data_IF_588956738126
#
_entry.id   IF_588956738126
#
_cell.length_a   1.000
_cell.length_b   1.000
_cell.length_c   1.000
_cell.angle_alpha   90.00
_cell.angle_beta   90.00
_cell.angle_gamma   90.00
#
_symmetry.space_group_name_H-M   'P 1'
#
loop_
_entity.id
_entity.type
_entity.pdbx_description
1 polymer ?
#
# COMPACT_ATOMS: atom_id res chain seq x y z
N UNK A 1 -12.52 -17.43 5.73
CA UNK A 1 -11.78 -18.41 6.14
C UNK A 1 -10.29 -17.57 6.05
N UNK A 2 -9.19 -17.95 6.67
CA UNK A 2 -8.13 -17.98 6.32
C UNK A 2 -7.54 -17.34 4.97
N UNK A 3 -7.92 -18.71 3.76
CA UNK A 3 -7.37 -18.30 2.71
C UNK A 3 -7.68 -17.03 1.88
N UNK A 4 -9.31 -16.88 2.20
CA UNK A 4 -10.01 -15.77 1.82
C UNK A 4 -9.42 -14.28 2.08
N UNK A 5 -8.49 -14.13 3.27
CA UNK A 5 -7.96 -13.19 3.79
C UNK A 5 -7.14 -13.20 2.85
N UNK A 6 -6.22 -14.02 2.86
CA UNK A 6 -4.94 -13.90 2.19
C UNK A 6 -4.83 -13.70 0.66
N UNK A 7 -5.67 -14.42 -0.02
CA UNK A 7 -6.29 -14.06 -1.29
C UNK A 7 -6.34 -13.04 -1.37
N UNK A 8 -7.27 -12.01 -0.69
CA UNK A 8 -7.29 -10.53 -1.07
C UNK A 8 -6.33 -9.37 -0.27
N UNK A 9 -5.36 -9.89 -0.07
CA UNK A 9 -3.98 -9.21 0.57
C UNK A 9 -3.33 -9.23 -0.61
N UNK A 10 -3.23 -10.57 -1.65
CA UNK A 10 -2.63 -10.65 -1.96
C UNK A 10 -2.99 -9.92 -3.43
N UNK A 11 -4.35 -10.05 -4.14
CA UNK A 11 -4.97 -9.40 -4.90
C UNK A 11 -5.05 -7.60 -4.59
N UNK A 12 -5.07 -7.25 -3.94
CA UNK A 12 -4.87 -5.87 -3.21
C UNK A 12 -3.33 -5.28 -3.27
N UNK A 13 -2.36 -5.96 -2.81
CA UNK A 13 -1.35 -6.52 -3.41
C UNK A 13 -0.83 -5.75 -5.05
N UNK A 14 -1.48 -6.60 -6.07
CA UNK A 14 -1.04 -6.47 -6.91
C UNK A 14 -1.81 -5.45 -7.33
N UNK A 15 -2.97 -4.47 -7.19
CA UNK A 15 -3.80 -3.67 -7.88
C UNK A 15 -2.16 -2.43 -8.01
N UNK A 16 -2.89 -1.35 -8.86
CA UNK A 16 -2.37 -0.30 -9.20
C UNK A 16 -2.71 0.76 -8.55
N UNK A 17 -1.62 1.40 -7.89
CA UNK A 17 -2.29 2.54 -7.14
C UNK A 17 -2.92 3.47 -7.93
N UNK A 18 -4.02 4.24 -7.20
CA UNK A 18 -4.51 5.49 -7.73
C UNK A 18 -3.38 6.56 -7.35
N UNK A 19 -3.97 7.16 -9.02
CA UNK A 19 -2.71 8.64 -9.21
C UNK A 19 -3.48 9.71 -9.38
N UNK A 20 -3.41 11.16 -9.18
CA UNK A 20 -4.07 12.17 -9.98
C UNK A 20 -3.28 12.18 -11.22
N UNK A 21 -4.27 12.59 -12.06
CA UNK A 21 -4.28 13.03 -13.68
C UNK A 21 -4.55 14.13 -14.17
N UNK A 22 -3.92 15.07 -14.92
CA UNK A 22 -4.46 15.63 -15.78
C UNK A 22 -5.88 15.69 -16.82
N UNK A 23 -5.84 14.28 -17.19
CA UNK A 23 -6.61 13.49 -18.27
C UNK A 23 -7.54 12.88 -17.17
N UNK A 24 -9.09 12.91 -17.87
CA UNK A 24 -10.18 12.19 -17.42
C UNK A 24 -10.55 10.67 -17.65
N UNK A 25 -9.76 10.22 -17.13
CA UNK A 25 -9.91 8.73 -17.62
C UNK A 25 -11.67 7.33 -16.80
N UNK A 26 -12.14 8.25 -16.38
CA UNK A 26 -13.00 8.14 -15.63
C UNK A 26 -12.70 7.06 -14.19
N UNK A 27 -13.77 6.28 -13.80
CA UNK A 27 -13.27 5.74 -12.68
C UNK A 27 -13.85 4.61 -12.41
N UNK A 28 -12.60 3.28 -13.07
CA UNK A 28 -13.43 1.99 -13.32
C UNK A 28 -14.05 1.34 -11.82
N UNK A 29 -13.71 1.62 -11.11
CA UNK A 29 -14.04 0.55 -9.66
C UNK A 29 -15.87 1.33 -9.26
N UNK A 30 -15.90 2.19 -9.43
CA UNK A 30 -17.04 2.92 -9.47
C UNK A 30 -18.13 3.10 -11.14
N UNK A 31 -17.43 2.56 -12.02
CA UNK A 31 -18.03 3.15 -13.00
C UNK A 31 -18.77 4.53 -13.61
N UNK A 32 -17.98 5.33 -13.19
CA UNK A 32 -18.07 6.93 -13.65
C UNK A 32 -17.34 7.00 -14.83
N UNK A 33 -17.86 7.81 -15.46
CA UNK A 33 -17.16 8.05 -16.93
C UNK A 33 -16.43 9.52 -16.52
N UNK A 34 -16.79 10.35 -15.56
CA UNK A 34 -16.27 11.55 -14.95
C UNK A 34 -15.84 11.73 -13.60
N UNK A 35 -14.60 11.46 -12.86
CA UNK A 35 -14.53 11.77 -11.67
C UNK A 35 -13.58 12.22 -11.38
N UNK A 36 -13.22 12.79 -9.58
CA UNK A 36 -12.41 14.00 -9.08
C UNK A 36 -12.60 13.77 -7.68
N UNK A 37 -11.59 13.84 -6.96
CA UNK A 37 -11.51 14.18 -5.49
C UNK A 37 -12.13 15.31 -5.25
N UNK A 38 -13.41 15.18 -4.55
CA UNK A 38 -13.97 16.96 -4.29
C UNK A 38 -13.94 17.05 -2.71
N UNK A 39 -14.50 15.99 -1.65
CA UNK A 39 -14.86 16.43 -0.92
C UNK A 39 -13.91 16.24 0.36
N UNK A 40 -12.79 16.43 0.43
CA UNK A 40 -11.87 16.78 1.26
C UNK A 40 -10.45 17.80 1.27
N UNK A 41 -11.11 18.93 0.94
CA UNK A 41 -9.90 19.84 0.58
C UNK A 41 -9.32 20.16 1.73
N UNK A 42 -9.61 20.25 2.94
CA UNK A 42 -8.36 20.67 4.04
C UNK A 42 -7.21 19.59 4.17
N UNK A 43 -7.22 18.42 3.67
CA UNK A 43 -6.05 17.42 3.52
C UNK A 43 -5.84 16.80 2.14
N UNK A 44 -6.93 17.60 0.86
CA UNK A 44 -6.63 17.19 -0.04
C UNK A 44 -6.02 18.37 -1.17
N UNK A 45 -4.75 18.59 -1.60
CA UNK A 45 -4.37 19.75 -2.40
C UNK A 45 -5.37 19.72 -3.92
N UNK A 46 -5.56 18.32 -4.73
CA UNK A 46 -6.53 18.21 -5.55
C UNK A 46 -8.20 18.60 -5.57
N UNK A 47 -8.54 18.47 -4.17
CA UNK A 47 -9.21 18.90 -4.12
C UNK A 47 -10.02 20.42 -3.83
N UNK A 48 -8.80 20.99 -3.22
CA UNK A 48 -8.43 22.71 -2.94
C UNK A 48 -8.74 22.68 -4.33
N UNK A 49 -7.48 22.46 -5.22
CA UNK A 49 -7.40 23.22 -6.63
C UNK A 49 -8.91 23.27 -7.62
N UNK A 50 -9.25 21.93 -7.40
CA UNK A 50 -10.76 21.78 -8.24
C UNK A 50 -11.99 22.98 -7.26
N UNK A 51 -12.24 23.03 -6.44
CA UNK A 51 -12.79 24.05 -5.75
C UNK A 51 -12.58 25.79 -6.24
N UNK A 52 -11.18 25.76 -6.22
CA UNK A 52 -10.83 27.10 -6.74
C UNK A 52 -11.54 27.17 -8.38
N UNK A 53 -10.71 25.98 -9.28
CA UNK A 53 -11.39 26.24 -10.44
C UNK A 53 -12.80 26.19 -10.52
N UNK A 54 -13.97 25.58 -9.82
CA UNK A 54 -15.16 25.35 -10.22
C UNK A 54 -16.21 27.32 -9.64
N UNK A 55 -15.23 27.76 -8.76
CA UNK A 55 -15.67 28.85 -8.10
C UNK A 55 -15.10 30.02 -8.73
N UNK A 56 -14.24 29.82 -9.71
CA UNK A 56 -13.59 30.84 -10.93
C UNK A 56 -14.46 31.36 -11.75
N UNK A 57 -14.86 29.60 -12.49
CA UNK A 57 -15.52 29.34 -13.59
C UNK A 57 -17.05 29.77 -13.19
N UNK A 58 -18.11 29.79 -11.95
CA UNK A 58 -18.84 29.95 -12.28
C UNK A 58 -19.35 31.84 -11.34
N UNK A 59 -18.18 32.25 -11.02
CA UNK A 59 -18.09 33.83 -11.23
C UNK A 59 -17.81 34.45 -12.03
N UNK A 60 -16.67 33.87 -12.82
CA UNK A 60 -16.22 35.11 -14.10
C UNK A 60 -16.17 34.21 -15.53
N UNK A 61 -15.90 32.90 -15.54
CA UNK A 61 -16.37 32.00 -16.73
C UNK A 61 -14.22 31.89 -16.32
N UNK A 62 -14.51 31.17 -17.20
CA UNK A 62 -12.75 30.67 -17.76
C UNK A 62 -12.26 31.45 -19.25
N UNK A 63 -11.55 32.53 -19.63
CA UNK A 63 -11.01 32.80 -20.80
C UNK A 63 -9.71 31.58 -21.27
N UNK A 64 -9.87 31.53 -22.60
CA UNK A 64 -8.67 30.68 -23.29
C UNK A 64 -7.46 30.90 -22.80
N UNK A 65 -7.05 32.13 -22.70
CA UNK A 65 -5.47 32.65 -21.87
C UNK A 65 -5.69 31.69 -20.33
N UNK A 66 -6.89 32.19 -19.87
CA UNK A 66 -6.44 31.25 -18.27
C UNK A 66 -6.95 29.82 -18.25
N UNK A 67 -7.38 29.23 -18.97
CA UNK A 67 -7.45 27.92 -19.52
C UNK A 67 -5.92 27.08 -19.70
N UNK A 68 -5.78 27.57 -20.66
CA UNK A 68 -3.90 27.25 -20.62
C UNK A 68 -3.51 27.19 -19.59
N UNK A 69 -3.16 28.09 -18.84
CA UNK A 69 -2.81 28.39 -17.39
C UNK A 69 -3.43 27.55 -16.48
N UNK A 70 -4.51 27.10 -16.67
CA UNK A 70 -5.06 26.40 -15.32
C UNK A 70 -4.76 24.58 -16.10
N UNK A 71 -4.35 24.21 -17.21
CA UNK A 71 -3.79 22.93 -18.06
C UNK A 71 -2.62 23.05 -17.54
N UNK A 72 -1.91 23.94 -17.61
CA UNK A 72 -0.30 23.85 -17.00
C UNK A 72 -0.38 23.39 -15.25
N UNK A 73 -0.95 24.16 -14.65
CA UNK A 73 -1.05 24.40 -12.99
C UNK A 73 -1.94 22.84 -12.93
N UNK A 74 -3.00 22.36 -13.75
CA UNK A 74 -3.46 20.85 -13.10
C UNK A 74 -2.32 19.93 -13.38
N UNK A 75 -1.41 20.15 -14.19
CA UNK A 75 -0.40 18.50 -14.65
C UNK A 75 0.07 19.18 -13.63
N UNK A 76 0.67 19.85 -13.42
CA UNK A 76 1.95 20.10 -12.00
C UNK A 76 1.48 19.84 -10.96
N UNK A 77 0.32 20.12 -10.31
CA UNK A 77 -0.79 20.02 -9.23
C UNK A 77 -0.93 18.10 -9.16
N UNK A 78 -1.31 17.62 -10.35
CA UNK A 78 -1.24 16.28 -10.15
C UNK A 78 -0.39 15.74 -9.81
N UNK A 79 0.80 15.88 -10.56
CA UNK A 79 1.98 15.31 -10.29
C UNK A 79 2.51 15.56 -8.96
N UNK A 80 2.65 16.82 -8.39
CA UNK A 80 3.17 16.86 -6.85
C UNK A 80 2.54 16.22 -6.32
N UNK A 81 1.25 15.84 -6.40
CA UNK A 81 0.16 15.45 -5.43
C UNK A 81 -0.13 13.73 -5.20
N UNK A 82 0.56 13.50 -6.48
CA UNK A 82 0.64 12.06 -6.65
C UNK A 82 1.84 11.87 -5.98
N UNK A 83 2.70 12.28 -5.74
CA UNK A 83 4.40 12.42 -5.12
C UNK A 83 3.89 12.40 -3.14
N UNK A 84 3.71 13.10 -3.34
CA UNK A 84 2.96 13.76 -1.87
C UNK A 84 2.19 12.79 -1.32
N UNK A 85 0.76 12.21 -1.69
CA UNK A 85 0.47 11.00 -1.33
C UNK A 85 1.29 9.75 -1.18
N UNK A 86 2.05 9.51 -2.27
CA UNK A 86 3.14 7.93 -1.40
C UNK A 86 3.88 8.48 -0.66
N UNK A 87 4.36 9.84 -0.63
CA UNK A 87 5.13 10.04 0.70
C UNK A 87 4.04 10.32 2.27
N UNK A 88 2.93 10.50 1.88
CA UNK A 88 2.09 10.44 3.27
C UNK A 88 1.94 9.12 3.70
N UNK A 89 1.57 8.05 2.74
CA UNK A 89 1.37 6.66 3.09
C UNK A 89 2.38 5.93 3.67
N UNK A 90 3.74 6.58 3.26
CA UNK A 90 4.97 5.64 3.48
C UNK A 90 5.47 6.34 4.99
N UNK A 91 4.84 7.35 5.24
CA UNK A 91 4.94 8.05 6.87
C UNK A 91 4.01 7.41 7.80
N UNK A 92 2.70 7.72 7.08
CA UNK A 92 2.04 7.07 7.88
C UNK A 92 2.27 5.39 8.47
N UNK A 93 2.87 4.62 7.30
CA UNK A 93 3.29 3.19 7.52
C UNK A 93 4.43 3.27 8.28
N UNK A 94 5.65 4.18 7.85
CA UNK A 94 6.36 3.92 9.22
C UNK A 94 6.37 4.40 10.19
N UNK A 95 5.39 4.86 10.94
CA UNK A 95 4.75 5.43 12.07
C UNK A 95 3.92 4.07 12.67
N UNK A 96 3.39 3.54 11.92
CA UNK A 96 2.43 2.38 12.58
C UNK A 96 3.26 1.07 12.80
N UNK A 97 4.60 0.90 12.25
CA UNK A 97 5.11 -0.15 12.05
C UNK A 97 6.42 0.19 13.50
N UNK A 98 6.67 1.24 13.73
CA UNK A 98 7.44 2.11 14.94
C UNK A 98 6.68 1.27 15.89
N UNK A 99 5.39 1.79 15.95
CA UNK A 99 4.31 1.57 17.32
C UNK A 99 4.05 0.14 17.85
N UNK A 100 3.85 -0.74 16.27
CA UNK A 100 4.28 -2.10 16.39
C UNK A 100 5.44 -2.92 16.94
N UNK A 101 6.62 -2.10 16.66
CA UNK A 101 7.62 -2.38 17.22
C UNK A 101 8.14 -1.87 18.34
N UNK A 102 7.69 -1.04 19.15
CA UNK A 102 7.15 -0.52 20.28
C UNK A 102 6.31 -1.36 21.38
N UNK A 103 5.52 -1.86 21.09
CA UNK A 103 4.20 -2.91 21.97
C UNK A 103 5.03 -3.97 22.11
N UNK A 104 5.61 -4.36 21.08
CA UNK A 104 5.95 -5.66 20.82
C UNK A 104 7.30 -6.18 21.75
N UNK A 105 8.32 -5.12 22.22
CA UNK A 105 9.35 -4.51 22.83
C UNK A 105 9.06 -5.01 24.33
N UNK A 106 7.26 -4.75 24.48
CA UNK A 106 7.58 -4.89 26.09
C UNK A 106 7.27 -6.80 25.81
N UNK A 107 6.72 -7.54 24.59
CA UNK A 107 6.18 -8.82 24.82
C UNK A 107 7.76 -9.47 24.24
N UNK A 108 8.86 -9.36 24.81
CA UNK A 108 10.21 -10.09 24.22
C UNK A 108 10.31 -11.38 25.13
N UNK A 109 10.45 -12.84 24.46
CA UNK A 109 10.42 -13.91 25.11
C UNK A 109 8.75 -14.91 25.15
N UNK A 110 7.41 -13.75 24.72
CA UNK A 110 6.81 -14.81 24.90
C UNK A 110 6.43 -15.34 23.08
N UNK A 111 5.48 -16.24 23.58
CA UNK A 111 5.18 -17.62 22.49
C UNK A 111 3.84 -17.15 21.29
N UNK A 112 3.66 -16.84 20.50
CA UNK A 112 2.48 -16.41 19.81
C UNK A 112 1.69 -17.15 18.25
N UNK A 113 1.08 -17.42 18.33
CA UNK A 113 0.47 -18.21 17.09
C UNK A 113 0.64 -17.43 16.34
N UNK A 114 1.41 -17.49 15.02
CA UNK A 114 1.37 -17.06 13.43
C UNK A 114 0.86 -17.18 12.34
N UNK A 115 0.64 -16.81 11.26
CA UNK A 115 0.13 -17.19 10.06
C UNK A 115 1.58 -16.67 9.12
N UNK A 116 1.87 -17.67 7.85
CA UNK A 116 2.83 -17.26 7.07
C UNK A 116 2.57 -16.34 5.96
N UNK A 117 2.92 -15.36 6.16
CA UNK A 117 2.17 -13.89 5.34
C UNK A 117 3.08 -13.95 4.12
N UNK A 118 4.26 -14.02 4.13
CA UNK A 118 5.12 -13.63 2.73
C UNK A 118 6.31 -14.80 3.21
N UNK A 119 6.77 -15.42 1.90
CA UNK A 119 8.10 -16.01 1.91
C UNK A 119 9.59 -15.03 1.17
N UNK A 120 10.37 -15.21 1.47
CA UNK A 120 11.31 -14.47 0.33
C UNK A 120 12.79 -15.33 0.81
N UNK A 121 14.00 -14.92 0.28
CA UNK A 121 14.92 -15.49 0.27
C UNK A 121 16.13 -15.66 1.58
N UNK A 122 15.69 -15.04 1.96
CA UNK A 122 16.43 -14.34 3.34
C UNK A 122 15.42 -14.92 4.86
N UNK A 123 14.11 -15.65 4.69
CA UNK A 123 13.74 -15.98 5.55
C UNK A 123 12.12 -15.95 5.33
N UNK A 124 10.88 -15.90 6.28
CA UNK A 124 9.92 -15.83 5.92
C UNK A 124 9.15 -15.00 6.77
N UNK A 125 8.25 -14.22 6.10
CA UNK A 125 6.96 -13.06 7.13
C UNK A 125 6.17 -13.94 7.96
N UNK A 126 5.89 -13.86 9.50
CA UNK A 126 4.62 -14.44 9.88
C UNK A 126 4.01 -13.07 10.71
N UNK A 127 2.84 -13.23 10.13
CA UNK A 127 1.39 -12.43 10.78
C UNK A 127 0.91 -12.65 12.27
N UNK A 128 1.13 -12.07 13.14
CA UNK A 128 0.14 -12.67 14.15
C UNK A 128 -1.21 -12.01 13.71
N UNK A 129 -2.24 -12.62 15.17
CA UNK A 129 -3.81 -11.96 15.15
C UNK A 129 -3.79 -10.93 15.24
N UNK A 130 -2.98 -10.01 15.87
CA UNK A 130 -3.25 -8.37 15.66
C UNK A 130 -2.71 -7.85 15.21
N UNK A 131 -2.68 -8.67 13.54
CA UNK A 131 -1.77 -8.00 12.41
C UNK A 131 -0.03 -7.72 12.64
N UNK A 132 0.68 -7.63 13.54
CA UNK A 132 1.47 -7.61 13.78
C UNK A 132 2.37 -8.70 12.86
N UNK A 133 3.24 -8.44 12.07
CA UNK A 133 4.55 -9.20 11.29
C UNK A 133 5.79 -9.02 11.75
N UNK A 134 6.83 -10.13 11.90
CA UNK A 134 7.54 -10.23 12.14
C UNK A 134 8.36 -11.06 11.04
N UNK A 135 9.69 -10.49 10.84
CA UNK A 135 10.55 -11.58 10.34
C UNK A 135 11.29 -12.50 10.76
N UNK A 136 11.20 -13.67 10.26
CA UNK A 136 12.06 -14.81 10.88
C UNK A 136 13.12 -14.98 9.77
N UNK A 137 14.29 -15.04 9.98
CA UNK A 137 15.63 -14.95 9.30
C UNK A 137 16.16 -16.47 9.77
N UNK A 138 15.97 -17.36 7.92
CA UNK A 138 16.82 -18.43 7.70
C UNK A 138 17.58 -18.50 8.49
N UNK A 139 18.69 -17.66 9.17
CA UNK A 139 19.75 -17.78 10.41
C UNK A 139 19.37 -18.07 11.46
N UNK A 140 18.07 -17.72 11.69
CA UNK A 140 17.35 -18.01 12.86
C UNK A 140 16.86 -19.86 13.26
N UNK A 141 16.44 -20.08 11.77
CA UNK A 141 15.91 -21.75 11.78
C UNK A 141 17.67 -22.57 11.96
N UNK A 142 17.29 -23.13 13.07
CA UNK A 142 18.66 -23.90 13.80
C UNK A 142 18.28 -25.41 13.40
N UNK A 143 16.83 -25.90 12.76
CA UNK A 143 16.45 -27.36 12.81
C UNK A 143 17.19 -27.90 11.58
N UNK A 144 17.01 -26.82 10.27
CA UNK A 144 17.19 -27.81 9.08
C UNK A 144 18.40 -26.45 8.04
N UNK A 145 19.27 -26.89 7.09
CA UNK A 145 19.13 -25.92 6.17
C UNK A 145 18.07 -25.86 4.71
N UNK A 146 17.55 -24.47 4.65
CA UNK A 146 16.11 -24.10 4.47
C UNK A 146 16.52 -23.39 2.28
N UNK A 147 16.14 -24.06 1.34
CA UNK A 147 16.39 -23.87 0.34
C UNK A 147 15.10 -23.11 0.05
N UNK A 148 15.05 -21.68 -0.55
CA UNK A 148 14.02 -20.85 -1.01
C UNK A 148 13.87 -21.61 -2.66
N UNK A 149 12.41 -22.23 -2.64
CA UNK A 149 11.93 -21.77 -4.48
C UNK A 149 11.27 -20.95 -4.65
N UNK A 150 11.26 -20.61 -5.62
CA UNK A 150 10.57 -18.98 -6.41
C UNK A 150 9.39 -19.55 -6.76
N UNK A 151 9.69 -20.55 -7.32
CA UNK A 151 8.14 -21.09 -7.94
C UNK A 151 6.66 -21.38 -7.04
N UNK A 152 7.08 -22.16 -6.05
CA UNK A 152 6.66 -22.06 -5.45
C UNK A 152 5.89 -21.12 -3.82
N UNK A 153 6.83 -20.44 -3.94
CA UNK A 153 7.13 -19.13 -3.06
C UNK A 153 6.95 -19.96 -1.55
N UNK A 154 8.02 -20.90 -1.37
CA UNK A 154 8.31 -21.30 -0.32
C UNK A 154 10.28 -21.68 -0.18
N UNK A 155 10.17 -22.73 1.49
CA UNK A 155 10.81 -22.53 2.28
C UNK A 155 11.54 -23.99 2.04
N UNK A 156 11.88 -24.68 1.46
CA UNK A 156 12.44 -26.47 1.93
C UNK A 156 13.64 -26.33 2.51
N UNK A 157 12.95 -27.53 3.81
CA UNK A 157 14.48 -28.12 4.38
C UNK A 157 15.31 -29.52 3.73
N UNK A 158 16.23 -29.05 3.29
CA UNK A 158 16.62 -30.30 2.51
C UNK A 158 16.98 -31.79 3.26
N UNK A 159 17.07 -31.53 5.07
CA UNK A 159 17.02 -33.04 5.60
C UNK A 159 15.67 -33.55 6.24
N UNK A 160 14.84 -32.04 6.63
CA UNK A 160 13.60 -32.87 7.45
C UNK A 160 12.62 -32.37 6.89
N UNK A 161 13.07 -32.42 5.38
CA UNK A 161 11.82 -32.30 4.27
C UNK A 161 10.53 -31.23 5.01
N UNK A 162 11.17 -30.73 5.86
CA UNK A 162 10.17 -29.53 6.86
C UNK A 162 9.64 -28.11 5.39
N UNK A 163 8.75 -27.73 5.39
CA UNK A 163 8.37 -26.58 4.09
C UNK A 163 7.58 -25.34 4.84
N UNK A 164 7.90 -24.27 4.81
CA UNK A 164 6.95 -22.90 4.71
C UNK A 164 6.75 -22.18 3.77
N UNK A 165 5.05 -21.96 3.79
CA UNK A 165 4.76 -21.28 2.47
C UNK A 165 3.78 -21.05 3.43
N UNK A 166 3.50 -19.92 2.39
CA UNK A 166 2.39 -18.38 2.46
C UNK A 166 0.97 -19.56 3.24
N UNK A 167 0.37 -19.13 4.00
CA UNK A 167 -0.71 -19.52 4.87
C UNK A 167 -0.31 -20.83 6.04
N UNK A 168 0.86 -21.18 6.44
CA UNK A 168 1.63 -21.94 7.21
C UNK A 168 0.87 -21.26 8.89
#
# INVERSE_FOLDING_TARGET
TKEEMLISKMMLRSLMKAKYSPTCDGHFGLAFKYYCHFTSPIRRYPDLAIHRIIKEFLNSGITDRRYSYLKRFVSEAAAKSSDAEIRAMEAEREATDMKKAEYMQSHIGEHYSAIVSSVTSFGFFAELENGIEGLVRLADLYDDYYVFDERDLSLHGERTNKTYRIGD
#
